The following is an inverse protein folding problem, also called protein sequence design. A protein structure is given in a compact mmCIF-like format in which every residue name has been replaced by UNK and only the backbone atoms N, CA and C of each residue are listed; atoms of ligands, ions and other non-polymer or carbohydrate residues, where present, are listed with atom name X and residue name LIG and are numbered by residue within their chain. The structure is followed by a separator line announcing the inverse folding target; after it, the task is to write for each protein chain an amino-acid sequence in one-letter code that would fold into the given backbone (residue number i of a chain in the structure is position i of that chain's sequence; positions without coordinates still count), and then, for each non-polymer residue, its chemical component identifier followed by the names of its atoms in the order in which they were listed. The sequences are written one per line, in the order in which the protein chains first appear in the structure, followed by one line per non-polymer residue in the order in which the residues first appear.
data_IF_927233084648
#
_entry.id   IF_927233084648
#
_cell.length_a   1.000
_cell.length_b   1.000
_cell.length_c   1.000
_cell.angle_alpha   90.00
_cell.angle_beta   90.00
_cell.angle_gamma   90.00
#
_symmetry.space_group_name_H-M   'P 1'
#
loop_
_entity.id
_entity.type
_entity.pdbx_description
1 polymer ?
#
# COMPACT_ATOMS: atom_id res chain seq x y z
N UNK A 1 20.90 -13.70 1.16
CA UNK A 1 20.47 -14.53 -0.99
C UNK A 1 18.98 -13.09 -0.92
N UNK A 2 19.14 -11.97 -1.49
CA UNK A 2 17.98 -11.18 -1.61
C UNK A 2 16.78 -11.72 -2.73
N UNK A 3 15.95 -11.21 -2.08
CA UNK A 3 14.57 -12.55 -2.69
C UNK A 3 14.36 -11.57 -4.02
N UNK A 4 13.80 -12.18 -5.19
CA UNK A 4 13.48 -11.69 -6.59
C UNK A 4 12.36 -11.05 -6.51
N UNK A 5 11.91 -10.07 -7.51
CA UNK A 5 10.52 -9.32 -7.35
C UNK A 5 9.92 -10.55 -8.01
N UNK A 6 8.42 -11.09 -8.07
CA UNK A 6 7.39 -11.54 -8.38
C UNK A 6 6.78 -10.67 -9.09
N UNK A 7 6.78 -9.19 -9.27
CA UNK A 7 6.04 -8.46 -9.72
C UNK A 7 4.65 -8.39 -9.53
N UNK A 8 4.17 -9.09 -8.37
CA UNK A 8 2.68 -9.44 -7.66
C UNK A 8 2.48 -8.86 -6.67
N UNK A 9 1.83 -8.02 -6.61
CA UNK A 9 1.48 -7.75 -5.02
C UNK A 9 0.15 -7.37 -4.34
N UNK A 10 -0.48 -7.44 -3.36
CA UNK A 10 -1.53 -7.13 -2.78
C UNK A 10 -1.31 -6.23 -1.87
N UNK A 11 -2.89 -5.42 -1.72
CA UNK A 11 -3.23 -4.42 -0.94
C UNK A 11 -4.33 -4.58 -0.38
N UNK A 12 -4.36 -4.40 1.45
CA UNK A 12 -5.67 -4.17 2.28
C UNK A 12 -6.05 -3.49 2.61
N UNK A 13 -7.47 -2.80 2.68
CA UNK A 13 -7.50 -1.36 3.53
C UNK A 13 -9.01 -2.18 4.22
N UNK A 14 -8.52 -1.77 5.61
CA UNK A 14 -9.84 -2.36 6.89
C UNK A 14 -10.19 -0.88 6.75
N UNK A 15 -11.64 -0.87 6.86
CA UNK A 15 -12.23 0.16 7.32
C UNK A 15 -13.25 0.45 8.27
N UNK A 16 -13.04 0.99 9.16
CA UNK A 16 -14.56 1.18 10.42
C UNK A 16 -15.16 1.42 10.29
N UNK A 17 -16.41 1.20 11.20
CA UNK A 17 -17.76 1.68 11.04
C UNK A 17 -18.01 3.27 10.64
N UNK A 18 -16.88 4.02 11.35
CA UNK A 18 -16.35 5.74 11.63
C UNK A 18 -16.32 5.94 10.10
N UNK A 19 -15.81 5.19 9.24
CA UNK A 19 -15.15 5.41 8.11
C UNK A 19 -13.26 5.67 8.51
N UNK A 20 -12.68 5.59 9.12
CA UNK A 20 -11.20 5.37 9.42
C UNK A 20 -10.85 4.26 8.64
N UNK A 21 -9.52 4.76 8.40
CA UNK A 21 -8.92 3.31 7.54
C UNK A 21 -7.81 3.17 8.07
N UNK A 22 -7.26 2.15 8.47
CA UNK A 22 -6.22 1.58 8.74
C UNK A 22 -4.88 1.65 7.94
N UNK A 23 -3.71 2.23 8.31
CA UNK A 23 -2.53 2.89 7.86
C UNK A 23 -1.16 2.50 8.90
N UNK A 24 -0.52 1.72 7.96
CA UNK A 24 0.53 1.57 8.70
C UNK A 24 1.74 2.68 8.30
N UNK A 25 2.55 2.91 8.87
CA UNK A 25 3.80 3.55 9.12
C UNK A 25 4.98 2.49 8.50
N UNK A 26 5.45 2.53 7.29
CA UNK A 26 6.56 1.81 6.10
C UNK A 26 8.04 1.83 7.41
N UNK A 27 8.28 0.65 8.18
CA UNK A 27 9.35 0.67 8.78
C UNK A 27 11.16 0.53 7.67
N UNK A 28 10.41 0.86 6.56
CA UNK A 28 11.53 0.62 5.18
C UNK A 28 11.18 1.39 4.07
N UNK A 29 11.99 1.63 3.84
CA UNK A 29 12.12 2.76 1.80
C UNK A 29 10.57 2.01 1.36
N UNK A 30 9.80 2.54 0.60
CA UNK A 30 10.31 4.57 0.59
C UNK A 30 9.04 4.79 1.85
N UNK A 31 9.22 5.65 2.43
CA UNK A 31 8.82 6.46 3.87
C UNK A 31 7.56 6.68 3.19
N UNK A 32 6.69 6.23 3.87
CA UNK A 32 5.49 6.75 4.01
C UNK A 32 3.87 5.92 4.96
N UNK A 33 2.83 6.48 4.98
CA UNK A 33 1.77 6.10 5.35
C UNK A 33 1.13 5.43 4.19
N UNK A 34 0.88 3.90 4.60
CA UNK A 34 0.12 2.37 3.71
C UNK A 34 -0.64 2.11 3.83
N UNK A 35 -1.35 1.44 2.80
CA UNK A 35 -2.27 0.09 3.66
C UNK A 35 -1.46 -0.85 3.64
N UNK A 36 -2.47 -1.79 4.33
CA UNK A 36 -1.07 -3.23 4.13
C UNK A 36 -0.81 -4.08 3.03
N UNK A 37 0.26 -4.50 2.61
CA UNK A 37 0.79 -5.05 1.59
C UNK A 37 2.20 -5.73 1.37
N UNK A 38 2.28 -6.41 0.52
CA UNK A 38 3.45 -7.42 0.46
C UNK A 38 3.06 -8.11 -1.24
N UNK A 39 4.05 -9.09 -1.06
CA UNK A 39 4.28 -10.09 -2.69
C UNK A 39 3.21 -11.16 -2.42
N UNK A 40 2.99 -11.71 -3.52
CA UNK A 40 1.51 -12.49 -3.61
C UNK A 40 2.46 -13.88 -4.23
N UNK A 41 3.38 -14.16 -4.82
CA UNK A 41 4.06 -15.45 -5.37
C UNK A 41 5.39 -16.00 -4.84
N UNK A 42 5.78 -15.29 -3.66
CA UNK A 42 6.54 -15.61 -2.92
C UNK A 42 6.46 -16.71 -1.65
N UNK A 43 5.43 -16.73 -1.07
CA UNK A 43 4.92 -17.33 -0.20
C UNK A 43 3.40 -17.36 -0.20
N UNK A 44 2.82 -17.39 -1.19
CA UNK A 44 1.41 -17.52 -1.56
C UNK A 44 0.91 -18.08 -2.68
N UNK A 45 -0.18 -19.01 -2.81
CA UNK A 45 -1.04 -19.42 -4.34
C UNK A 45 -1.05 -18.34 -4.67
N UNK A 46 -1.79 -17.36 -4.82
CA UNK A 46 -2.19 -16.24 -5.19
C UNK A 46 -3.09 -15.14 -4.29
N UNK A 47 -3.36 -14.07 -5.31
CA UNK A 47 -3.78 -12.64 -4.62
C UNK A 47 -4.47 -12.74 -3.47
N UNK A 48 -5.57 -13.49 -3.38
CA UNK A 48 -6.70 -13.71 -2.25
C UNK A 48 -5.83 -14.23 -0.84
N UNK A 49 -5.01 -15.51 -1.13
CA UNK A 49 -4.86 -15.94 0.10
C UNK A 49 -3.12 -14.83 0.56
N UNK A 50 -2.73 -14.37 -0.30
CA UNK A 50 -1.61 -13.13 -0.17
C UNK A 50 -2.45 -11.93 0.60
N UNK A 51 -3.98 -11.54 0.42
CA UNK A 51 -4.08 -10.11 1.03
C UNK A 51 -4.53 -10.92 2.50
N UNK A 52 -5.26 -11.97 2.90
CA UNK A 52 -5.68 -12.46 4.10
C UNK A 52 -3.72 -12.86 5.05
N UNK A 53 -3.36 -13.53 4.48
CA UNK A 53 -1.60 -13.30 5.31
C UNK A 53 -0.88 -12.57 5.64
N UNK A 54 -1.16 -11.65 4.58
CA UNK A 54 -0.23 -9.69 4.68
C UNK A 54 -1.46 -9.47 5.81
N UNK A 55 -2.41 -9.26 5.83
CA UNK A 55 -3.34 -8.75 7.30
C UNK A 55 -3.30 -9.18 8.40
N UNK A 56 -2.58 -10.54 7.95
CA UNK A 56 -2.35 -11.33 9.62
C UNK A 56 -0.74 -10.78 9.82
N UNK A 57 0.24 -10.81 9.05
CA UNK A 57 1.48 -10.70 9.32
C UNK A 57 1.56 -9.16 9.90
N UNK A 58 1.66 -8.55 8.95
CA UNK A 58 1.81 -6.75 9.16
C UNK A 58 1.06 -6.19 10.71
N UNK A 59 -0.17 -6.51 10.72
CA UNK A 59 -1.06 -5.46 11.76
C UNK A 59 -1.54 -7.06 13.08
N UNK A 60 -1.80 -8.65 12.65
CA UNK A 60 -2.03 -9.14 12.91
C UNK A 60 -3.62 -9.96 13.22
N UNK A 61 -4.09 -9.25 12.29
CA UNK A 61 -5.97 -8.99 12.03
C UNK A 61 -5.64 -10.40 11.19
N UNK A 62 -6.65 -10.77 11.57
CA UNK A 62 -7.33 -12.41 10.98
C UNK A 62 -8.59 -11.81 10.33
N UNK A 63 -8.50 -12.12 8.86
CA UNK A 63 -9.21 -12.27 8.13
C UNK A 63 -9.66 -13.41 7.36
N UNK A 64 -10.89 -13.88 8.20
CA UNK A 64 -11.57 -15.00 7.29
C UNK A 64 -12.12 -14.77 5.84
N UNK A 65 -12.45 -15.60 5.17
CA UNK A 65 -12.85 -15.72 3.86
C UNK A 65 -14.40 -15.00 3.56
N UNK A 66 -15.56 -15.63 4.54
CA UNK A 66 -16.20 -14.43 4.38
C UNK A 66 -16.30 -13.19 4.67
N UNK A 67 -15.43 -12.31 5.09
CA UNK A 67 -15.33 -11.42 5.69
C UNK A 67 -14.25 -10.03 4.82
N UNK A 68 -13.39 -10.53 4.13
CA UNK A 68 -12.78 -10.04 2.76
C UNK A 68 -13.88 -10.63 1.67
N UNK A 69 -14.41 -9.17 0.70
CA UNK A 69 -14.65 -9.51 -0.80
C UNK A 69 -13.96 -10.98 -1.47
N UNK A 70 -15.07 -11.31 -2.28
CA UNK A 70 -14.29 -12.34 -3.02
C UNK A 70 -13.38 -11.87 -4.06
N UNK A 71 -13.47 -10.74 -4.68
CA UNK A 71 -13.26 -10.02 -5.78
C UNK A 71 -12.68 -8.52 -5.19
N UNK A 72 -10.92 -8.27 -5.26
CA UNK A 72 -10.69 -7.02 -5.59
C UNK A 72 -11.20 -5.73 -5.20
N UNK A 73 -11.10 -4.64 -4.43
CA UNK A 73 -12.35 -3.35 -5.03
C UNK A 73 -11.00 -2.86 -6.26
N UNK A 74 -9.96 -3.03 -6.23
CA UNK A 74 -9.52 -2.43 -7.48
C UNK A 74 -7.92 -3.12 -7.60
N UNK A 75 -7.14 -2.45 -9.11
CA UNK A 75 -5.90 -3.33 -8.81
C UNK A 75 -5.57 -3.00 -10.55
N UNK A 76 -4.43 -3.41 -10.85
CA UNK A 76 -3.64 -3.33 -12.04
C UNK A 76 -2.10 -3.26 -11.64
N UNK A 77 -1.36 -2.70 -13.14
CA UNK A 77 0.33 -2.59 -13.46
C UNK A 77 0.21 -1.01 -12.19
N UNK A 78 1.38 -0.91 -11.52
CA UNK A 78 1.70 0.18 -10.96
C UNK A 78 3.53 0.04 -11.01
N UNK A 79 4.47 1.02 -11.64
CA UNK A 79 5.60 1.34 -11.52
C UNK A 79 6.51 1.47 -10.25
N UNK A 80 5.64 1.40 -9.32
CA UNK A 80 6.30 1.01 -8.16
C UNK A 80 7.87 0.54 -7.79
N UNK A 81 9.02 0.93 -7.54
CA UNK A 81 10.20 0.56 -7.16
C UNK A 81 9.55 -0.37 -6.11
N UNK A 82 10.37 -1.58 -5.95
CA UNK A 82 10.49 -2.91 -4.99
C UNK A 82 11.95 -2.90 -4.42
N UNK A 83 12.22 -2.79 -3.43
CA UNK A 83 13.52 -3.52 -2.60
C UNK A 83 14.44 -5.17 -3.07
N UNK A 84 13.57 -5.65 -3.65
CA UNK A 84 13.44 -6.80 -4.38
C UNK A 84 14.50 -6.80 -5.63
N UNK A 85 15.22 -7.46 -5.93
CA UNK A 85 16.03 -7.60 -7.28
C UNK A 85 15.26 -7.89 -8.14
N UNK A 86 14.78 -6.87 -9.37
CA UNK A 86 13.54 -7.05 -10.42
C UNK A 86 14.16 -8.38 -10.98
N UNK A 87 13.71 -9.22 -11.70
CA UNK A 87 13.79 -9.98 -12.53
C UNK A 87 15.00 -10.24 -13.43
N UNK A 88 15.80 -10.93 -13.50
CA UNK A 88 16.78 -10.74 -14.58
C UNK A 88 17.34 -12.41 -15.14
N UNK A 89 15.76 -13.44 -15.25
CA UNK A 89 15.64 -14.11 -16.01
C UNK A 89 15.90 -13.84 -17.78
N UNK A 90 16.77 -14.46 -18.53
CA UNK A 90 16.69 -14.21 -19.79
C UNK A 90 15.87 -15.22 -20.32
N UNK A 91 15.59 -15.86 -20.36
CA UNK A 91 14.40 -16.82 -20.68
C UNK A 91 13.00 -16.29 -20.69
N UNK A 92 12.80 -15.29 -19.79
CA UNK A 92 11.43 -15.18 -19.31
C UNK A 92 11.67 -13.09 -19.50
N UNK A 93 10.58 -12.63 -20.33
CA UNK A 93 10.76 -11.40 -19.99
C UNK A 93 10.70 -10.89 -19.27
N UNK A 94 11.60 -10.00 -18.15
CA UNK A 94 11.10 -9.66 -17.19
C UNK A 94 9.99 -7.87 -17.15
N UNK A 95 8.79 -7.88 -16.70
CA UNK A 95 8.05 -6.58 -16.95
C UNK A 95 8.08 -5.32 -16.73
N UNK A 96 9.49 -5.41 -16.22
CA UNK A 96 9.78 -4.06 -16.08
C UNK A 96 10.19 -3.80 -14.22
N UNK A 97 10.38 -2.58 -13.99
CA UNK A 97 9.74 -1.88 -12.20
C UNK A 97 8.46 -2.12 -12.59
N UNK A 98 8.30 -2.77 -11.24
CA UNK A 98 6.62 -2.47 -10.63
C UNK A 98 5.87 -3.87 -10.69
N UNK A 99 4.38 -3.95 -9.87
CA UNK A 99 4.02 -4.72 -9.64
C UNK A 99 2.53 -4.66 -10.24
N UNK A 100 1.79 -6.40 -10.81
CA UNK A 100 0.42 -5.78 -10.56
C UNK A 100 -0.29 -6.12 -9.33
N UNK A 101 -0.78 -5.10 -8.96
CA UNK A 101 -1.42 -5.04 -7.94
C UNK A 101 -2.97 -6.06 -7.80
N UNK A 102 -3.37 -6.48 -6.68
CA UNK A 102 -5.12 -6.34 -6.31
C UNK A 102 -5.53 -6.14 -4.72
N UNK A 103 -5.95 -5.04 -4.66
CA UNK A 103 -6.41 -4.41 -3.31
C UNK A 103 -7.61 -4.51 -3.04
N UNK A 104 -8.05 -4.93 -1.77
CA UNK A 104 -9.30 -5.03 -1.08
C UNK A 104 -9.18 -3.77 -0.09
N UNK A 105 -10.60 -3.27 -0.30
CA UNK A 105 -11.39 -2.85 0.97
C UNK A 105 -12.44 -3.98 1.70
N UNK A 106 -11.59 -3.74 2.79
CA UNK A 106 -12.61 -4.60 3.88
C UNK A 106 -13.29 -4.22 4.90
N UNK A 107 -14.61 -3.67 5.03
CA UNK A 107 -15.30 -3.43 5.96
C UNK A 107 -15.34 -4.19 7.56
N UNK A 108 -14.37 -3.25 8.59
CA UNK A 108 -14.61 -4.27 9.95
C UNK A 108 -15.56 -3.71 10.51
N UNK A 109 -16.49 -4.47 11.29
CA UNK A 109 -17.29 -4.16 12.49
C UNK A 109 -16.89 -3.35 13.49
N UNK A 110 -15.47 -3.45 14.33
CA UNK A 110 -15.10 -3.03 14.77
C UNK A 110 -13.79 -2.95 14.81
N UNK A 111 -12.98 -1.84 15.59
CA UNK A 111 -11.50 -2.22 15.14
C UNK A 111 -10.69 -3.11 16.11
N UNK A 112 -9.87 -4.23 15.04
CA UNK A 112 -9.54 -5.44 15.92
C UNK A 112 -8.46 -4.75 16.36
N UNK A 113 -7.85 -5.79 17.74
CA UNK A 113 -6.80 -5.17 18.23
C UNK A 113 -5.34 -5.47 17.50
N UNK A 114 -4.76 -4.81 17.66
CA UNK A 114 -3.43 -4.43 16.73
C UNK A 114 -2.40 -5.63 16.49
N UNK A 115 -1.67 -6.18 16.42
CA UNK A 115 -0.26 -6.65 16.71
C UNK A 115 0.57 -6.96 15.48
N UNK A 116 1.65 -5.56 15.35
CA UNK A 116 2.59 -4.97 14.29
C UNK A 116 3.48 -5.57 14.55
N UNK A 117 4.27 -5.58 12.89
CA UNK A 117 5.16 -6.49 12.67
C UNK A 117 6.62 -5.31 13.36
N UNK A 118 7.04 -5.69 14.12
CA UNK A 118 8.64 -4.59 14.49
C UNK A 118 9.46 -4.42 13.29
N UNK A 119 9.67 -5.37 12.46
CA UNK A 119 10.30 -5.53 11.68
C UNK A 119 9.97 -4.52 9.99
N UNK A 120 8.67 -4.75 10.04
CA UNK A 120 7.50 -3.71 8.72
C UNK A 120 6.77 -2.46 8.77
N UNK A 121 6.84 -2.62 10.09
CA UNK A 121 6.07 -1.14 10.58
C UNK A 121 6.93 -0.79 11.41
N UNK A 122 6.62 1.24 11.49
CA UNK A 122 7.27 1.69 12.34
C UNK A 122 6.11 2.28 13.41
N UNK A 123 4.89 1.99 13.17
CA UNK A 123 3.56 1.92 13.71
C UNK A 123 2.31 1.80 12.96
N UNK A 124 1.27 1.91 13.43
CA UNK A 124 -0.08 1.82 12.72
C UNK A 124 -1.39 2.95 13.19
N UNK A 125 -2.02 3.61 12.39
CA UNK A 125 -3.23 4.21 12.83
C UNK A 125 -4.05 4.20 11.85
N UNK A 126 -5.28 4.39 12.84
CA UNK A 126 -6.96 4.44 12.47
C UNK A 126 -6.78 6.11 11.84
N UNK A 127 -6.84 6.28 10.03
CA UNK A 127 -6.61 7.44 9.86
C UNK A 127 -8.33 8.07 9.48
N UNK A 128 -8.45 8.69 9.91
CA UNK A 128 -10.14 9.43 9.89
C UNK A 128 -10.21 10.03 8.20
N UNK A 129 -11.28 9.91 7.76
CA UNK A 129 -11.02 10.58 6.84
C UNK A 129 -10.52 12.15 6.07
N UNK A 130 -10.33 13.49 7.73
CA UNK A 130 -10.06 14.28 7.93
C UNK A 130 -8.14 14.28 7.85
N UNK A 131 -7.46 12.95 8.62
CA UNK A 131 -6.37 12.65 8.66
C UNK A 131 -5.68 12.23 7.18
N UNK A 132 -6.67 11.65 6.54
CA UNK A 132 -6.08 10.63 5.22
C UNK A 132 -6.42 11.90 4.38
N UNK A 133 -7.36 13.42 4.50
CA UNK A 133 -6.81 14.59 3.57
C UNK A 133 -5.51 15.21 4.02
N UNK A 134 -5.20 15.46 5.23
CA UNK A 134 -4.04 15.59 5.75
C UNK A 134 -2.88 14.80 4.67
N UNK A 135 -2.71 13.64 5.22
CA UNK A 135 -1.62 13.14 4.36
C UNK A 135 -1.72 12.72 2.80
N UNK A 136 -2.72 12.45 2.06
CA UNK A 136 -3.03 13.17 1.32
C UNK A 136 -2.38 14.62 0.72
N UNK A 137 -2.51 15.69 1.12
CA UNK A 137 -2.35 16.63 1.21
C UNK A 137 -0.78 17.19 0.79
N UNK A 138 -0.12 16.46 2.04
CA UNK A 138 1.27 16.34 2.48
C UNK A 138 2.06 15.40 0.88
N UNK A 139 1.43 14.57 0.66
CA UNK A 139 2.24 13.83 -0.83
C UNK A 139 1.93 14.55 -1.56
N UNK A 140 0.94 15.17 -2.36
CA UNK A 140 0.60 16.30 -3.26
C UNK A 140 1.88 17.66 -2.98
N UNK A 141 1.79 17.97 -1.80
CA UNK A 141 2.94 19.13 -1.66
C UNK A 141 4.30 18.50 -1.96
N UNK A 142 4.52 17.22 -1.59
CA UNK A 142 6.17 16.67 -1.59
C UNK A 142 6.16 16.58 -3.29
N UNK A 143 5.13 15.76 -4.22
CA UNK A 143 5.54 15.84 -5.47
C UNK A 143 5.69 16.88 -6.37
N UNK A 144 5.02 17.82 -5.76
CA UNK A 144 4.67 19.55 -6.46
C UNK A 144 6.37 20.01 -5.57
N UNK A 145 7.21 19.50 -5.13
CA UNK A 145 8.54 20.44 -4.42
C UNK A 145 8.34 21.05 -3.70
N UNK A 146 7.01 21.27 -2.96
CA UNK A 146 7.03 22.23 -1.42
C UNK A 146 7.22 21.25 -0.27
N UNK A 147 7.33 19.92 -0.33
CA UNK A 147 7.87 19.16 0.95
C UNK A 147 9.31 18.71 0.47
N UNK A 148 10.70 19.70 1.54
CA UNK A 148 11.68 18.81 1.18
C UNK A 148 11.62 17.51 1.17
N UNK A 149 12.88 16.32 0.68
CA UNK A 149 13.05 15.11 1.27
C UNK A 149 13.43 14.68 2.46
N UNK A 150 14.23 15.40 3.37
CA UNK A 150 14.57 15.71 4.35
C UNK A 150 13.23 15.39 5.62
N UNK A 151 12.36 16.47 5.18
CA UNK A 151 11.38 16.66 6.23
C UNK A 151 10.18 15.65 5.59
N UNK A 152 10.37 15.20 4.14
CA UNK A 152 9.39 13.89 4.01
C UNK A 152 9.85 12.46 4.79
N UNK A 153 10.93 12.42 4.59
CA UNK A 153 11.90 10.96 5.28
C UNK A 153 11.36 11.02 7.16
N UNK A 154 11.14 12.51 7.61
CA UNK A 154 11.41 12.44 8.91
C UNK A 154 9.03 12.50 9.43
N UNK A 155 8.29 12.91 8.37
CA UNK A 155 7.56 12.93 8.61
C UNK A 155 6.50 13.40 6.71
N UNK A 156 6.37 11.74 6.55
CA UNK A 156 5.99 11.70 5.36
C UNK A 156 4.10 11.70 5.72
N UNK A 157 3.61 12.11 4.47
CA UNK A 157 2.20 11.69 3.72
C UNK A 157 1.97 10.09 3.77
N UNK A 158 1.11 10.58 2.81
CA UNK A 158 0.61 8.55 2.21
C UNK A 158 1.92 8.53 1.00
N UNK A 159 2.32 6.96 0.92
CA UNK A 159 3.22 6.65 0.27
C UNK A 159 2.54 6.64 -1.11
N UNK A 160 3.58 7.34 -2.39
CA UNK A 160 2.65 7.89 -3.34
C UNK A 160 1.96 6.58 -4.25
N UNK A 161 2.44 5.63 -3.99
CA UNK A 161 1.53 4.45 -4.79
C UNK A 161 0.09 4.40 -4.19
N UNK A 162 -0.21 4.39 -2.74
CA UNK A 162 -1.16 4.15 -2.28
C UNK A 162 -2.33 5.20 -2.72
N UNK A 163 -1.75 6.72 -3.05
CA UNK A 163 -2.63 7.52 -3.42
C UNK A 163 -3.78 7.17 -4.28
N UNK A 164 -2.65 6.47 -5.48
CA UNK A 164 -4.00 6.13 -6.40
C UNK A 164 -5.01 5.38 -5.85
N UNK A 165 -4.37 3.93 -5.34
CA UNK A 165 -5.19 2.87 -4.75
C UNK A 165 -6.39 3.69 -4.09
N UNK A 166 -6.03 4.32 -2.88
CA UNK A 166 -6.85 5.00 -2.26
C UNK A 166 -8.07 5.78 -2.97
N UNK A 167 -7.67 6.57 -4.25
CA UNK A 167 -9.00 7.12 -5.11
C UNK A 167 -9.38 5.99 -5.48
N UNK A 168 -8.86 5.11 -6.22
CA UNK A 168 -9.90 3.93 -6.84
C UNK A 168 -10.66 3.20 -6.13
N UNK A 169 -10.35 3.23 -5.01
CA UNK A 169 -10.91 2.49 -3.54
C UNK A 169 -11.82 3.54 -3.33
N UNK A 170 -11.93 4.82 -3.52
CA UNK A 170 -13.17 5.86 -3.56
C UNK A 170 -13.02 6.26 -1.70
N UNK A 171 -11.87 6.05 -1.22
CA UNK A 171 -11.30 6.68 -0.14
C UNK A 171 -11.45 7.95 -0.18
N UNK A 172 -10.39 8.72 -1.12
CA UNK A 172 -10.28 9.94 -1.67
C UNK A 172 -10.58 10.53 -2.96
N UNK A 173 -10.27 11.83 -2.97
CA UNK A 173 -10.94 12.50 -4.41
C UNK A 173 -9.52 13.44 -4.74
N UNK A 174 -9.34 12.88 -6.05
CA UNK A 174 -8.22 14.04 -6.56
C UNK A 174 -8.22 13.99 -8.30
N UNK A 175 -7.66 14.67 -9.32
CA UNK A 175 -8.04 15.01 -10.25
C UNK A 175 -6.92 14.11 -10.84
N UNK A 176 -7.23 13.29 -11.46
CA UNK A 176 -5.81 12.83 -12.28
C UNK A 176 -4.44 13.22 -12.67
N UNK A 177 -4.61 14.63 -13.25
CA UNK A 177 -3.44 15.22 -13.72
C UNK A 177 -2.30 15.65 -12.29
N UNK A 178 -3.09 15.43 -11.13
CA UNK A 178 -2.33 15.32 -9.60
C UNK A 178 -1.66 13.80 -9.61
N UNK A 179 -2.72 12.66 -9.73
CA UNK A 179 -2.40 11.84 -9.20
C UNK A 179 -1.03 11.25 -10.63
N UNK A 180 -1.18 11.27 -11.84
CA UNK A 180 -0.10 11.30 -12.93
C UNK A 180 1.41 12.42 -12.11
N UNK A 181 1.02 12.91 -11.50
CA UNK A 181 1.88 13.52 -11.37
C UNK A 181 2.89 13.23 -9.80
N UNK A 182 1.76 13.02 -8.80
CA UNK A 182 2.51 12.01 -7.76
C UNK A 182 3.08 10.87 -8.37
N UNK A 183 2.62 10.10 -9.18
CA UNK A 183 3.24 8.78 -9.53
C UNK A 183 4.24 8.59 -10.43
N UNK A 184 4.52 9.95 -11.00
CA UNK A 184 6.21 10.28 -11.80
C UNK A 184 7.14 9.99 -10.57
N UNK A 185 6.90 10.26 -9.06
CA UNK A 185 7.64 10.51 -8.25
C UNK A 185 8.19 8.64 -7.22
N UNK A 186 7.28 7.92 -7.93
CA UNK A 186 7.69 6.62 -7.44
C UNK A 186 8.70 6.16 -7.94
N UNK A 187 9.19 6.76 -8.97
CA UNK A 187 10.62 6.02 -9.84
C UNK A 187 12.06 7.33 -9.38
N UNK A 188 11.88 8.11 -8.29
CA UNK A 188 12.83 9.15 -8.76
C UNK A 188 13.42 9.51 -7.33
#
# INVERSE_FOLDING_TARGET
MTKVCDHASVGVLLRDPTGAVLLIKRGTFPPGWAGVAGHVYDEHPGYYEAAIAEAREEVGVQLTSGQIPERATCGGWRDNQCRRQPCQDPEQPCPGIGHDWAVWLVDVPERPELELSERETAGAMWATPHELGYLMGRTVAYASGHVPAAEWASSPGLEPVWVRWLCEAGLIDLPGSVLDRIESRLNG
#
